data_IF_419228368854
#
_entry.id   IF_419228368854
#
_cell.length_a   1.000
_cell.length_b   1.000
_cell.length_c   1.000
_cell.angle_alpha   90.00
_cell.angle_beta   90.00
_cell.angle_gamma   90.00
#
_symmetry.space_group_name_H-M   'P 1'
#
loop_
_entity.id
_entity.type
_entity.pdbx_description
1 polymer ?
#
# COMPACT_ATOMS: atom_id res chain seq x y z
N UNK A 1 -26.97 24.23 -7.92
CA UNK A 1 -25.92 23.05 -7.74
C UNK A 1 -24.85 23.59 -7.88
N UNK A 2 -23.95 23.07 -6.89
CA UNK A 2 -22.43 23.48 -6.80
C UNK A 2 -21.58 22.81 -7.21
N UNK A 3 -21.18 23.06 -8.53
CA UNK A 3 -20.52 22.19 -9.33
C UNK A 3 -19.27 22.00 -8.52
N UNK A 4 -18.92 20.44 -8.14
CA UNK A 4 -17.86 19.60 -7.43
C UNK A 4 -17.21 19.50 -8.39
N UNK A 5 -16.18 20.39 -8.31
CA UNK A 5 -14.68 20.26 -9.07
C UNK A 5 -14.23 18.86 -8.97
N UNK A 6 -14.22 18.16 -10.15
CA UNK A 6 -13.58 16.82 -10.05
C UNK A 6 -12.00 17.00 -9.08
N UNK A 7 -12.08 16.47 -8.40
CA UNK A 7 -10.96 16.66 -7.30
C UNK A 7 -9.65 16.07 -8.32
N UNK A 8 -8.87 16.69 -8.73
CA UNK A 8 -7.62 16.25 -9.06
C UNK A 8 -7.46 15.39 -7.86
N UNK A 9 -6.28 13.93 -8.08
CA UNK A 9 -5.38 13.47 -7.18
C UNK A 9 -4.42 14.43 -6.81
N UNK A 10 -4.56 14.51 -5.32
CA UNK A 10 -3.82 15.05 -4.68
C UNK A 10 -2.33 14.72 -5.20
N UNK A 11 -1.27 15.66 -5.68
CA UNK A 11 -0.09 14.87 -5.88
C UNK A 11 0.34 14.78 -4.90
N UNK A 12 1.68 13.60 -4.82
CA UNK A 12 1.88 12.41 -4.19
C UNK A 12 3.09 13.67 -3.13
N UNK A 13 3.05 14.73 -3.06
CA UNK A 13 3.74 15.71 -1.78
C UNK A 13 2.54 15.52 -1.20
N UNK A 14 1.39 16.14 -1.67
CA UNK A 14 0.24 16.51 -0.32
C UNK A 14 -0.48 15.18 0.35
N UNK A 15 0.16 13.98 0.08
CA UNK A 15 -0.12 13.09 0.78
C UNK A 15 0.10 13.01 2.17
N UNK A 16 -0.38 12.09 3.45
CA UNK A 16 0.16 11.78 4.61
C UNK A 16 1.42 11.46 4.60
N UNK A 17 2.51 12.08 5.32
CA UNK A 17 3.87 11.47 5.27
C UNK A 17 3.98 10.58 6.54
N UNK A 18 3.01 10.10 7.11
CA UNK A 18 3.49 8.66 8.56
C UNK A 18 2.35 7.63 7.92
N UNK A 19 3.03 7.11 8.71
CA UNK A 19 2.62 5.09 8.11
C UNK A 19 1.31 5.36 8.64
N UNK A 20 0.83 5.86 9.78
CA UNK A 20 -0.11 5.61 10.53
C UNK A 20 -1.48 6.51 9.84
N UNK A 21 -1.08 7.95 9.10
CA UNK A 21 -1.97 8.81 8.39
C UNK A 21 -1.98 8.33 7.21
N UNK A 22 -0.78 7.48 6.44
CA UNK A 22 -1.09 7.03 5.42
C UNK A 22 -2.09 5.94 4.96
N UNK A 23 -1.61 4.60 6.23
CA UNK A 23 -3.06 3.59 6.39
C UNK A 23 -4.76 4.30 6.06
N UNK A 24 -4.55 4.71 7.30
CA UNK A 24 -6.34 5.36 7.12
C UNK A 24 -6.54 6.01 6.24
N UNK A 25 -5.66 7.19 4.92
CA UNK A 25 -5.75 7.91 4.15
C UNK A 25 -6.15 6.91 2.94
N UNK A 26 -5.21 6.30 2.52
CA UNK A 26 -6.08 4.82 2.03
C UNK A 26 -7.03 3.47 2.13
N UNK A 27 -6.91 3.54 3.31
CA UNK A 27 -8.10 2.76 3.09
C UNK A 27 -9.37 3.73 3.44
N UNK A 28 -9.54 5.05 3.36
CA UNK A 28 -10.80 6.14 3.65
C UNK A 28 -11.26 6.05 1.72
N UNK A 29 -12.49 5.07 1.51
CA UNK A 29 -12.89 5.40 0.35
C UNK A 29 -13.17 6.95 0.28
N UNK A 30 -13.33 6.93 -1.52
CA UNK A 30 -14.26 8.05 -1.50
C UNK A 30 -15.57 7.87 -1.36
N UNK A 31 -16.53 8.51 -1.16
CA UNK A 31 -18.26 7.95 -1.14
C UNK A 31 -18.14 7.90 -2.59
N UNK A 32 -19.34 6.92 -2.45
CA UNK A 32 -19.85 6.17 -3.66
C UNK A 32 -20.13 7.46 -5.21
N UNK A 33 -20.49 8.26 -4.95
CA UNK A 33 -21.16 9.63 -5.60
C UNK A 33 -19.77 10.07 -6.36
N UNK A 34 -18.66 10.38 -5.53
CA UNK A 34 -17.33 10.65 -6.29
C UNK A 34 -16.83 9.88 -7.33
N UNK A 35 -16.94 8.45 -6.66
CA UNK A 35 -16.82 7.38 -7.88
C UNK A 35 -17.39 7.64 -9.04
N UNK A 36 -18.12 8.00 -8.71
CA UNK A 36 -19.64 7.73 -9.91
C UNK A 36 -19.60 9.08 -11.06
N UNK A 37 -18.85 10.02 -10.66
CA UNK A 37 -18.60 11.35 -11.25
C UNK A 37 -17.58 10.96 -11.86
N UNK A 38 -16.06 10.73 -11.32
CA UNK A 38 -14.87 10.10 -12.16
C UNK A 38 -15.29 9.26 -13.62
N UNK A 39 -16.31 8.24 -12.84
CA UNK A 39 -16.91 6.96 -13.94
C UNK A 39 -17.36 7.64 -15.04
N UNK A 40 -18.32 8.70 -15.20
CA UNK A 40 -18.70 9.48 -15.67
C UNK A 40 -18.31 10.27 -16.63
N UNK A 41 -17.54 10.58 -16.09
CA UNK A 41 -16.22 11.52 -17.16
C UNK A 41 -15.22 10.74 -17.45
N UNK A 42 -15.25 9.68 -17.31
CA UNK A 42 -14.28 8.57 -17.83
C UNK A 42 -14.70 8.04 -19.15
N UNK A 43 -16.37 7.58 -19.17
CA UNK A 43 -16.80 7.17 -20.18
C UNK A 43 -17.26 7.97 -21.12
N UNK A 44 -18.10 9.15 -20.75
CA UNK A 44 -18.17 10.45 -21.92
C UNK A 44 -16.93 10.69 -22.48
N UNK A 45 -15.92 10.34 -22.29
CA UNK A 45 -14.58 11.26 -23.58
C UNK A 45 -13.99 10.04 -23.86
N UNK A 46 -14.57 8.74 -23.75
CA UNK A 46 -14.74 7.75 -24.44
C UNK A 46 -12.98 7.53 -25.17
N UNK A 47 -13.22 6.64 -26.01
CA UNK A 47 -11.96 6.21 -27.06
C UNK A 47 -10.54 7.50 -26.38
N UNK A 48 -10.73 8.47 -26.81
CA UNK A 48 -9.81 10.20 -26.89
C UNK A 48 -10.20 10.20 -25.36
N UNK A 49 -10.07 9.61 -23.97
CA UNK A 49 -9.62 10.26 -22.58
C UNK A 49 -8.56 10.66 -22.33
N UNK A 50 -8.94 11.70 -21.73
CA UNK A 50 -7.83 12.82 -21.47
C UNK A 50 -7.01 12.09 -20.50
N UNK A 51 -5.23 12.50 -20.03
CA UNK A 51 -4.49 11.42 -19.57
C UNK A 51 -4.76 11.82 -17.99
N UNK A 52 -5.54 13.32 -17.75
CA UNK A 52 -5.85 13.73 -16.46
C UNK A 52 -7.54 12.57 -16.10
N UNK A 53 -8.06 12.83 -17.05
CA UNK A 53 -9.71 11.86 -16.52
C UNK A 53 -8.97 10.47 -16.57
N UNK A 54 -8.28 10.36 -16.93
CA UNK A 54 -7.89 8.37 -17.14
C UNK A 54 -7.56 8.19 -15.59
N UNK A 55 -6.09 9.13 -15.50
CA UNK A 55 -5.39 9.12 -13.67
C UNK A 55 -6.62 9.17 -12.81
N UNK A 56 -7.49 10.60 -12.74
CA UNK A 56 -7.97 10.58 -11.55
C UNK A 56 -9.27 9.37 -11.75
N UNK A 57 -9.99 8.77 -13.05
CA UNK A 57 -10.72 7.66 -12.59
C UNK A 57 -10.04 6.34 -12.02
N UNK A 58 -8.43 6.07 -12.45
CA UNK A 58 -7.78 5.00 -11.86
C UNK A 58 -7.23 5.27 -10.71
N UNK A 59 -6.75 6.49 -10.00
CA UNK A 59 -7.07 6.57 -8.72
C UNK A 59 -8.19 6.61 -7.76
N UNK A 60 -9.45 6.82 -8.13
CA UNK A 60 -11.22 6.69 -7.33
C UNK A 60 -10.77 5.24 -7.02
N UNK A 61 -10.78 4.71 -8.32
CA UNK A 61 -10.42 2.98 -7.82
C UNK A 61 -9.78 2.14 -7.51
N UNK A 62 -8.62 2.29 -7.30
CA UNK A 62 -7.46 2.39 -6.19
C UNK A 62 -8.02 2.76 -4.78
N UNK A 63 -9.16 3.82 -4.55
CA UNK A 63 -9.37 3.92 -3.40
C UNK A 63 -10.52 3.02 -2.89
N UNK A 64 -11.15 2.62 -3.79
CA UNK A 64 -12.14 1.79 -3.31
C UNK A 64 -11.96 0.64 -2.34
N UNK A 65 -12.89 -0.05 -1.67
CA UNK A 65 -12.73 -1.12 -0.64
C UNK A 65 -13.26 -2.59 -1.73
N UNK A 66 -13.78 -2.16 -3.66
CA UNK A 66 -14.03 -3.42 -3.48
C UNK A 66 -12.59 -3.88 -4.80
N UNK A 67 -12.01 -5.55 -4.60
CA UNK A 67 -10.68 -6.07 -5.06
C UNK A 67 -11.25 -5.63 -6.46
N UNK A 68 -12.27 -5.86 -7.29
CA UNK A 68 -12.14 -5.83 -9.10
C UNK A 68 -11.62 -4.41 -9.31
N UNK A 69 -12.14 -3.43 -8.73
CA UNK A 69 -11.79 -1.99 -8.92
C UNK A 69 -10.60 -1.64 -8.52
N UNK A 70 -9.81 -2.01 -7.68
CA UNK A 70 -8.53 -1.59 -7.01
C UNK A 70 -7.87 -2.43 -8.39
N UNK A 71 -8.30 -3.51 -8.86
CA UNK A 71 -7.39 -4.36 -9.97
C UNK A 71 -7.42 -3.33 -11.21
N UNK A 72 -8.58 -2.65 -12.00
CA UNK A 72 -8.81 -2.19 -12.71
C UNK A 72 -8.24 -0.89 -12.78
N UNK A 73 -7.82 -0.35 -11.50
CA UNK A 73 -7.11 1.24 -11.01
C UNK A 73 -5.71 1.03 -11.37
N UNK A 74 -4.92 -0.43 -10.74
CA UNK A 74 -3.94 -0.54 -11.12
C UNK A 74 -3.33 -1.14 -12.39
N UNK A 75 -4.60 -1.28 -13.29
CA UNK A 75 -4.01 -1.50 -14.84
C UNK A 75 -4.44 -0.11 -15.55
N UNK A 76 -5.04 0.56 -15.21
CA UNK A 76 -5.32 1.34 -15.93
C UNK A 76 -4.42 2.75 -15.64
N UNK A 77 -3.75 2.83 -14.56
CA UNK A 77 -2.34 3.56 -14.19
C UNK A 77 -1.14 2.43 -14.65
N UNK A 78 -0.99 1.51 -14.74
CA UNK A 78 -0.03 1.03 -15.59
C UNK A 78 -0.01 1.38 -16.97
N UNK A 79 -1.01 1.51 -17.75
CA UNK A 79 -1.03 1.97 -19.13
C UNK A 79 -0.59 3.08 -19.12
N UNK A 80 -1.10 4.24 -18.40
CA UNK A 80 -0.45 5.69 -18.21
C UNK A 80 1.00 5.77 -17.88
N UNK A 81 1.48 5.28 -17.14
CA UNK A 81 3.16 4.60 -16.86
C UNK A 81 3.11 4.48 -18.25
N UNK A 82 2.95 2.94 -19.07
CA UNK A 82 3.87 2.79 -20.17
C UNK A 82 3.58 3.70 -21.28
N UNK A 83 2.62 4.45 -21.68
CA UNK A 83 2.40 5.91 -22.30
C UNK A 83 2.72 7.01 -22.40
N UNK A 84 3.15 7.23 -21.12
CA UNK A 84 3.74 8.81 -20.69
C UNK A 84 4.55 8.82 -20.02
N UNK A 85 5.81 8.64 -19.99
CA UNK A 85 7.26 9.28 -19.74
C UNK A 85 7.08 10.32 -18.65
N UNK A 86 6.80 11.44 -19.54
CA UNK A 86 6.52 12.56 -18.35
C UNK A 86 6.08 12.82 -16.80
N UNK A 87 5.25 11.49 -16.85
CA UNK A 87 4.07 11.37 -15.68
C UNK A 87 4.69 10.06 -15.25
N UNK A 88 5.77 8.93 -15.46
CA UNK A 88 6.51 8.44 -14.72
C UNK A 88 6.08 8.41 -13.42
N UNK A 89 7.30 9.27 -12.96
CA UNK A 89 7.32 9.70 -11.83
C UNK A 89 6.20 9.86 -11.36
N UNK A 90 5.06 10.71 -11.03
CA UNK A 90 3.73 10.77 -10.85
C UNK A 90 3.00 9.35 -10.46
N UNK A 91 3.11 8.53 -10.99
CA UNK A 91 2.39 6.93 -11.18
C UNK A 91 3.11 6.14 -10.52
N UNK A 92 4.37 6.16 -10.12
CA UNK A 92 5.15 5.18 -9.19
C UNK A 92 4.54 5.23 -7.76
N UNK A 93 3.97 6.43 -7.29
CA UNK A 93 3.42 6.35 -5.81
C UNK A 93 2.73 5.30 -5.97
N UNK A 94 1.30 5.59 -6.89
CA UNK A 94 0.17 5.36 -6.89
C UNK A 94 0.23 3.74 -7.45
N UNK A 95 0.97 3.32 -7.70
CA UNK A 95 0.97 1.92 -8.82
C UNK A 95 1.80 0.92 -7.48
N UNK A 96 2.31 1.93 -6.64
CA UNK A 96 3.13 1.06 -5.37
C UNK A 96 1.84 1.08 -4.06
N UNK A 97 1.12 1.82 -4.31
CA UNK A 97 -0.13 1.96 -2.99
C UNK A 97 -1.01 0.93 -3.89
N UNK A 98 -1.35 0.68 -4.62
CA UNK A 98 -2.12 -0.08 -5.44
C UNK A 98 -2.01 -1.31 -4.94
N UNK A 99 -1.04 -1.61 -6.28
CA UNK A 99 -0.38 -3.13 -5.33
C UNK A 99 -0.13 -3.83 -3.79
N UNK A 100 0.05 -2.69 -3.14
CA UNK A 100 0.10 -2.73 -2.03
C UNK A 100 -1.27 -3.22 -1.15
N UNK A 101 -2.61 -2.45 -1.34
CA UNK A 101 -3.55 -2.77 -1.21
C UNK A 101 -4.29 -4.30 -1.75
N UNK A 102 -3.23 -4.37 -3.01
CA UNK A 102 -4.00 -5.97 -3.66
C UNK A 102 -2.97 -6.86 -2.86
N UNK A 103 -2.02 -6.89 -2.30
CA UNK A 103 -1.31 -8.18 -1.74
C UNK A 103 -0.02 -8.37 -2.53
N UNK A 104 0.08 -7.37 -3.62
CA UNK A 104 1.15 -7.84 -4.46
C UNK A 104 2.42 -6.94 -4.26
N UNK A 105 2.98 -7.30 -2.82
CA UNK A 105 3.92 -6.80 -2.20
C UNK A 105 5.38 -6.57 -2.75
N UNK A 106 5.80 -7.55 -3.80
CA UNK A 106 6.84 -7.34 -4.56
C UNK A 106 6.30 -6.44 -5.65
N UNK A 107 5.77 -6.22 -6.13
CA UNK A 107 5.57 -5.29 -7.60
C UNK A 107 5.50 -3.91 -6.31
N UNK A 108 4.80 -3.87 -5.60
CA UNK A 108 4.47 -2.52 -4.47
C UNK A 108 6.00 -1.97 -4.31
N UNK A 109 6.74 -3.14 -3.85
CA UNK A 109 8.36 -2.50 -3.12
C UNK A 109 9.05 -2.26 -4.56
N UNK A 110 8.51 -2.86 -5.46
CA UNK A 110 9.85 -2.90 -6.91
C UNK A 110 9.04 -1.05 -7.31
N UNK A 111 7.93 -1.09 -7.31
CA UNK A 111 7.55 0.50 -7.72
C UNK A 111 8.11 1.66 -6.75
N UNK A 112 7.79 1.46 -5.77
CA UNK A 112 8.27 2.15 -4.46
C UNK A 112 10.21 2.39 -4.13
N UNK A 113 10.53 1.45 -4.83
CA UNK A 113 12.10 1.62 -4.34
C UNK A 113 12.48 2.18 -6.11
N UNK A 114 12.03 2.65 -7.17
CA UNK A 114 11.92 3.31 -7.85
C UNK A 114 11.52 4.55 -7.89
N UNK A 115 10.82 5.15 -6.82
CA UNK A 115 10.35 6.25 -6.82
C UNK A 115 11.29 7.15 -5.35
N UNK A 116 11.45 6.19 -4.58
CA UNK A 116 12.89 6.69 -4.09
C UNK A 116 14.40 6.74 -4.19
N UNK A 117 14.83 6.16 -5.69
CA UNK A 117 15.79 6.39 -6.17
C UNK A 117 15.85 8.12 -7.41
N UNK A 118 14.63 7.90 -7.37
CA UNK A 118 14.50 9.52 -8.16
C UNK A 118 14.21 10.37 -6.96
N UNK A 119 13.84 10.05 -5.65
CA UNK A 119 13.26 11.28 -4.58
C UNK A 119 13.82 10.54 -3.37
N UNK A 120 14.87 10.87 -3.15
CA UNK A 120 15.49 10.12 -1.93
C UNK A 120 14.88 10.91 -0.62
N UNK A 121 14.63 11.59 -0.94
CA UNK A 121 13.83 12.81 0.70
C UNK A 121 12.33 12.77 0.24
N UNK A 122 11.46 11.91 -0.36
CA UNK A 122 10.24 11.67 -0.45
C UNK A 122 9.87 10.81 0.89
N UNK A 123 9.19 11.62 1.54
CA UNK A 123 9.05 10.82 2.79
C UNK A 123 7.70 10.18 3.05
N UNK A 124 7.03 10.29 1.98
CA UNK A 124 5.30 9.10 1.50
C UNK A 124 5.81 7.84 1.18
N UNK A 125 7.32 7.67 0.43
CA UNK A 125 7.66 6.74 -0.42
C UNK A 125 8.44 5.99 0.84
N UNK A 126 8.88 6.43 1.58
CA UNK A 126 9.89 5.77 2.78
C UNK A 126 8.21 5.36 3.76
N UNK A 127 7.58 5.82 4.09
CA UNK A 127 6.27 5.50 4.88
C UNK A 127 5.60 4.18 3.96
N UNK A 128 5.84 4.53 2.88
CA UNK A 128 4.83 2.91 2.38
C UNK A 128 5.71 2.00 2.07
N UNK A 129 7.26 2.22 1.67
CA UNK A 129 8.34 1.53 2.04
C UNK A 129 8.28 0.35 3.14
N UNK A 130 7.96 1.44 4.30
CA UNK A 130 8.20 0.74 6.08
C UNK A 130 7.01 -0.22 5.95
N UNK A 131 5.49 0.47 5.35
CA UNK A 131 4.24 -0.29 5.22
C UNK A 131 4.25 -1.55 4.62
N UNK A 132 5.16 -1.86 3.40
CA UNK A 132 5.30 -3.13 2.41
C UNK A 132 6.21 -3.80 3.36
N UNK A 133 7.05 -3.66 3.86
CA UNK A 133 8.00 -4.29 4.51
C UNK A 133 7.71 -4.72 5.78
N UNK A 134 6.55 -4.14 6.22
CA UNK A 134 6.09 -5.01 8.07
C UNK A 134 4.70 -5.51 7.42
N UNK A 135 4.56 -5.91 6.14
CA UNK A 135 3.29 -6.65 5.85
C UNK A 135 4.30 -8.16 5.37
N UNK A 136 4.98 -7.58 4.37
CA UNK A 136 6.06 -8.91 3.83
C UNK A 136 6.69 -9.62 5.25
N UNK A 137 7.16 -9.04 6.23
CA UNK A 137 7.44 -9.66 7.63
C UNK A 137 6.83 -10.37 7.89
N UNK A 138 5.55 -9.56 8.25
CA UNK A 138 3.82 -10.34 9.22
C UNK A 138 3.84 -11.80 8.06
N UNK A 139 3.46 -11.71 6.87
CA UNK A 139 3.22 -13.11 6.53
C UNK A 139 4.38 -13.84 5.61
N UNK A 140 5.14 -13.52 6.26
CA UNK A 140 6.54 -14.55 6.02
C UNK A 140 6.82 -15.11 7.72
N UNK A 141 6.41 -14.46 8.44
CA UNK A 141 5.98 -15.30 10.29
C UNK A 141 5.10 -15.64 10.31
N UNK A 142 3.88 -15.82 9.76
CA UNK A 142 2.97 -16.27 9.74
C UNK A 142 2.96 -17.93 8.39
N UNK A 143 3.82 -17.67 7.70
CA UNK A 143 4.05 -18.91 6.95
C UNK A 143 5.13 -19.62 7.60
N UNK A 144 5.89 -18.99 8.14
CA UNK A 144 7.15 -19.90 8.82
C UNK A 144 6.42 -20.46 10.25
N UNK A 145 5.30 -19.80 10.99
CA UNK A 145 4.71 -20.86 11.91
C UNK A 145 3.93 -21.60 11.72
N UNK A 146 3.32 -21.59 10.43
CA UNK A 146 2.35 -22.79 10.00
C UNK A 146 3.22 -23.62 9.94
N UNK A 147 4.41 -23.83 8.95
CA UNK A 147 5.25 -24.40 8.42
C UNK A 147 6.11 -25.43 10.40
N UNK A 148 6.62 -24.55 10.79
CA UNK A 148 7.07 -24.26 12.23
C UNK A 148 6.72 -25.52 13.07
N UNK A 149 5.27 -25.39 13.51
CA UNK A 149 4.13 -26.34 14.35
C UNK A 149 4.40 -26.16 16.18
N UNK A 150 5.38 -25.56 16.40
CA UNK A 150 5.97 -24.98 17.55
C UNK A 150 7.29 -24.75 17.37
N UNK A 151 7.31 -23.59 18.20
CA UNK A 151 8.76 -22.83 18.43
C UNK A 151 8.41 -21.87 19.94
N UNK A 152 7.80 -22.29 20.85
CA UNK A 152 7.85 -21.95 21.48
C UNK A 152 8.63 -23.05 22.87
N UNK A 153 9.81 -23.19 22.40
CA UNK A 153 10.53 -24.03 23.09
C UNK A 153 10.81 -23.00 24.62
N UNK A 154 10.92 -24.21 25.58
CA UNK A 154 10.72 -23.65 27.04
C UNK A 154 11.64 -22.84 27.68
N UNK A 155 11.77 -21.55 27.58
CA UNK A 155 12.91 -20.55 27.97
C UNK A 155 12.62 -19.76 29.66
N UNK A 156 11.82 -20.29 30.56
CA UNK A 156 11.85 -19.59 31.61
C UNK A 156 11.15 -20.17 32.68
N UNK A 157 10.91 -21.49 32.33
CA UNK A 157 10.46 -22.42 33.76
C UNK A 157 11.66 -23.06 34.34
N UNK A 158 13.25 -23.17 33.56
CA UNK A 158 13.89 -23.93 34.39
C UNK A 158 14.85 -23.68 35.42
N UNK A 159 14.33 -22.40 36.35
CA UNK A 159 15.08 -21.66 36.62
C UNK A 159 14.83 -22.25 38.26
N UNK A 160 14.29 -23.24 38.94
CA UNK A 160 13.67 -23.04 40.28
C UNK A 160 14.11 -24.62 40.85
N UNK A 161 15.05 -25.87 40.46
CA UNK A 161 15.05 -26.85 41.14
C UNK A 161 15.97 -27.83 40.76
N UNK A 162 17.22 -27.04 41.30
CA UNK A 162 18.30 -27.90 41.98
C UNK A 162 19.67 -27.20 42.77
N UNK A 163 19.24 -26.27 43.43
CA UNK A 163 20.16 -26.54 44.48
C UNK A 163 20.22 -26.07 45.96
N UNK A 164 19.39 -27.23 46.39
CA UNK A 164 18.83 -27.51 48.14
C UNK A 164 18.98 -28.84 47.98
N UNK A 165 20.22 -29.74 48.54
CA UNK A 165 20.65 -30.63 49.27
C UNK A 165 22.20 -30.88 49.25
N UNK A 166 23.23 -30.11 50.04
CA UNK A 166 24.16 -30.54 50.50
C UNK A 166 24.29 -29.98 51.94
N UNK A 167 23.81 -30.48 53.03
CA UNK A 167 23.80 -30.36 54.04
C UNK A 167 24.02 -31.88 54.82
N UNK A 168 25.06 -32.52 55.17
CA UNK A 168 25.30 -33.42 56.24
C UNK A 168 26.56 -32.93 56.44
N UNK A 169 26.46 -32.70 57.78
CA UNK A 169 27.52 -33.37 58.89
C UNK A 169 28.27 -34.67 58.59
N UNK A 170 30.08 -34.43 58.60
CA UNK A 170 30.21 -34.68 60.13
C UNK A 170 31.80 -33.88 60.38
#
# INVERSE_FOLDING_TARGET
MPQMRSRTPPSPSTQPTTPSKLTLYSSSPLKPAELQVLRSQYEKEGEYVSLQTKFNFAWGLIKSTQRPEQQEGVRLLTEIFRSSPDRRRECLYYLALGNYKLGSYEEARRYNELLIDLEPNNLQAKSLRQLIDDKVAKEGLMGAAIIGGLAVAAGVVGGLIFKGARSSRR
#
